data_IF_804091163349
#
_entry.id   IF_804091163349
#
_cell.length_a   1.000
_cell.length_b   1.000
_cell.length_c   1.000
_cell.angle_alpha   90.00
_cell.angle_beta   90.00
_cell.angle_gamma   90.00
#
_symmetry.space_group_name_H-M   'P 1'
#
loop_
_entity.id
_entity.type
_entity.pdbx_description
1 polymer ?
#
# COMPACT_ATOMS: atom_id res chain seq x y z
N UNK A 1 0.26 0.29 -12.45
CA UNK A 1 -0.34 -1.00 -13.17
C UNK A 1 1.16 -1.64 -12.65
N UNK A 2 0.55 -3.07 -12.19
CA UNK A 2 0.69 -4.71 -11.63
C UNK A 2 2.30 -4.82 -13.23
N UNK A 3 2.61 -5.93 -12.46
CA UNK A 3 3.40 -6.53 -13.71
C UNK A 3 2.75 -7.04 -15.12
N UNK A 4 1.64 -7.63 -14.75
CA UNK A 4 0.93 -8.36 -15.47
C UNK A 4 0.29 -7.39 -16.61
N UNK A 5 -0.32 -5.82 -15.91
CA UNK A 5 -1.36 -4.67 -16.91
C UNK A 5 0.22 -4.11 -17.25
N UNK A 6 1.10 -4.27 -17.17
CA UNK A 6 2.52 -3.41 -17.80
C UNK A 6 2.98 -4.42 -18.75
N UNK A 7 2.89 -5.71 -18.32
CA UNK A 7 2.99 -6.64 -19.79
C UNK A 7 1.99 -6.49 -21.10
N UNK A 8 0.54 -6.36 -20.56
CA UNK A 8 -0.10 -6.45 -21.82
C UNK A 8 -0.70 -4.91 -22.51
N UNK A 9 0.45 -3.97 -21.52
CA UNK A 9 0.19 -2.44 -22.59
C UNK A 9 -0.56 -1.98 -21.96
N UNK A 10 -1.44 -2.07 -21.04
CA UNK A 10 -2.60 -1.96 -20.19
C UNK A 10 -2.23 -0.18 -20.25
N UNK A 11 -3.42 0.83 -20.76
CA UNK A 11 -3.65 1.86 -20.43
C UNK A 11 -4.11 2.53 -18.91
N UNK A 12 -3.15 3.60 -18.47
CA UNK A 12 -3.10 4.22 -17.02
C UNK A 12 -4.53 4.57 -16.79
N UNK A 13 -5.79 4.10 -15.98
CA UNK A 13 -6.87 4.66 -16.05
C UNK A 13 -6.87 5.65 -14.90
N UNK A 14 -6.22 5.46 -13.86
CA UNK A 14 -5.96 5.87 -12.39
C UNK A 14 -4.99 7.12 -12.52
N UNK A 15 -5.13 8.12 -12.04
CA UNK A 15 -3.96 9.07 -11.52
C UNK A 15 -3.83 9.44 -10.16
N UNK A 16 -2.62 9.43 -9.50
CA UNK A 16 -3.06 9.55 -7.86
C UNK A 16 -2.77 11.25 -7.90
N UNK A 17 -2.74 12.28 -6.94
CA UNK A 17 -2.23 13.27 -6.50
C UNK A 17 -2.23 13.34 -5.00
N UNK A 18 -1.11 12.91 -4.57
CA UNK A 18 -1.21 12.78 -3.08
C UNK A 18 -0.82 14.57 -2.49
N UNK A 19 -0.52 15.48 -3.23
CA UNK A 19 -0.47 16.91 -2.77
C UNK A 19 -1.78 17.87 -2.82
N UNK A 20 -3.01 17.10 -3.23
CA UNK A 20 -4.16 17.72 -3.47
C UNK A 20 -4.88 16.36 -2.80
N UNK A 21 -4.73 15.37 -2.16
CA UNK A 21 -5.53 14.05 -2.38
C UNK A 21 -6.84 13.58 -2.61
N UNK A 22 -6.02 13.72 -4.12
CA UNK A 22 -7.25 13.29 -5.39
C UNK A 22 -6.45 12.35 -5.70
N UNK A 23 -7.96 11.48 -6.27
CA UNK A 23 -7.57 10.78 -7.38
C UNK A 23 -8.17 10.97 -8.72
N UNK A 24 -7.77 11.16 -9.86
CA UNK A 24 -8.52 11.02 -11.20
C UNK A 24 -8.70 9.49 -11.81
N UNK A 25 -10.03 9.60 -11.96
CA UNK A 25 -10.72 8.04 -12.77
C UNK A 25 -10.74 8.59 -13.99
N UNK A 26 -9.72 7.78 -15.22
CA UNK A 26 -10.27 8.49 -16.68
C UNK A 26 -11.45 7.22 -16.78
N UNK A 27 -12.58 7.40 -17.63
CA UNK A 27 -13.53 6.56 -17.79
C UNK A 27 -13.60 6.75 -19.35
N UNK A 28 -13.77 5.36 -19.82
CA UNK A 28 -14.04 5.64 -21.41
C UNK A 28 -15.37 6.28 -21.58
N UNK A 29 -15.97 7.33 -22.50
CA UNK A 29 -17.38 7.60 -22.71
C UNK A 29 -17.92 6.30 -23.48
N UNK A 30 -19.40 6.38 -22.63
CA UNK A 30 -20.04 4.93 -23.39
C UNK A 30 -20.76 5.26 -24.73
N UNK A 31 -20.02 6.13 -25.29
CA UNK A 31 -20.64 6.58 -26.84
C UNK A 31 -19.85 6.87 -28.10
N UNK A 32 -18.63 6.32 -28.02
CA UNK A 32 -17.37 6.28 -29.03
C UNK A 32 -18.25 5.01 -29.58
N UNK A 33 -19.25 5.45 -30.37
CA UNK A 33 -19.57 4.34 -32.09
C UNK A 33 -18.61 3.94 -32.62
N UNK A 34 -18.74 2.82 -33.85
CA UNK A 34 -17.39 2.86 -34.66
C UNK A 34 -17.00 3.74 -35.06
N UNK A 35 -15.78 4.58 -35.56
CA UNK A 35 -15.71 5.67 -35.82
C UNK A 35 -15.72 5.80 -37.49
N UNK A 36 -16.72 6.18 -37.80
CA UNK A 36 -17.22 6.26 -39.41
C UNK A 36 -16.02 7.92 -39.57
N UNK A 37 -14.92 7.53 -40.11
CA UNK A 37 -14.07 8.68 -40.73
C UNK A 37 -14.18 10.08 -41.17
N UNK A 38 -12.97 10.23 -40.47
CA UNK A 38 -12.73 11.47 -41.59
C UNK A 38 -12.56 13.08 -41.23
N UNK A 39 -12.09 13.16 -40.59
CA UNK A 39 -11.56 14.55 -40.64
C UNK A 39 -10.06 15.38 -39.62
N UNK A 40 -9.11 14.98 -40.13
CA UNK A 40 -7.79 15.35 -39.76
C UNK A 40 -7.69 16.99 -39.00
N UNK A 41 -8.27 17.12 -37.41
CA UNK A 41 -8.26 18.03 -36.85
C UNK A 41 -8.14 17.53 -35.11
N UNK A 42 -6.76 17.36 -34.31
CA UNK A 42 -6.33 17.13 -33.09
C UNK A 42 -7.67 16.97 -32.08
N UNK A 43 -8.81 15.89 -32.49
CA UNK A 43 -9.54 15.22 -31.07
C UNK A 43 -8.81 15.06 -30.22
N UNK A 44 -8.08 15.56 -29.14
CA UNK A 44 -8.06 15.56 -27.77
C UNK A 44 -9.78 14.39 -27.57
N UNK A 45 -9.05 13.20 -27.44
CA UNK A 45 -9.99 11.87 -26.84
C UNK A 45 -10.09 12.31 -25.38
N UNK A 46 -11.59 13.42 -25.34
CA UNK A 46 -11.85 13.87 -24.05
C UNK A 46 -12.44 12.30 -23.30
N UNK A 47 -11.46 12.06 -22.52
CA UNK A 47 -11.99 10.83 -22.10
C UNK A 47 -12.77 11.50 -20.22
N UNK A 48 -13.56 11.15 -20.37
CA UNK A 48 -14.75 11.64 -19.12
C UNK A 48 -13.99 11.15 -17.81
N UNK A 49 -13.41 12.20 -16.74
CA UNK A 49 -12.37 11.92 -16.01
C UNK A 49 -13.42 12.30 -14.62
N UNK A 50 -13.39 11.61 -13.55
CA UNK A 50 -13.92 11.79 -12.48
C UNK A 50 -13.07 11.56 -11.31
N UNK A 51 -13.37 12.40 -10.67
CA UNK A 51 -12.54 13.00 -9.56
C UNK A 51 -12.68 12.41 -7.88
N UNK A 52 -12.10 12.05 -7.49
CA UNK A 52 -12.18 11.60 -5.97
C UNK A 52 -11.31 12.30 -4.89
N UNK A 53 -11.73 12.87 -4.04
CA UNK A 53 -10.89 13.18 -2.66
C UNK A 53 -11.17 12.28 -1.51
N UNK A 54 -10.07 12.37 -1.00
CA UNK A 54 -9.71 11.28 0.47
C UNK A 54 -9.23 12.11 1.43
N UNK A 55 -8.87 11.38 2.37
CA UNK A 55 -8.21 12.13 3.70
C UNK A 55 -6.80 11.86 3.48
N UNK A 56 -5.98 10.88 2.56
CA UNK A 56 -4.43 10.43 2.47
C UNK A 56 -4.90 9.93 0.81
N UNK A 57 -3.84 10.12 0.29
CA UNK A 57 -3.96 9.49 -1.28
C UNK A 57 -2.19 9.13 -1.42
N UNK A 58 -1.57 7.90 -1.54
CA UNK A 58 -0.70 7.47 -1.96
C UNK A 58 -0.15 7.46 -3.58
N UNK A 59 1.11 7.26 -3.61
CA UNK A 59 1.56 7.54 -5.18
C UNK A 59 2.06 6.12 -5.50
N UNK A 60 2.47 5.68 -6.62
CA UNK A 60 3.18 4.78 -6.68
C UNK A 60 4.28 4.58 -6.32
N UNK A 61 5.02 5.47 -5.80
CA UNK A 61 6.31 5.21 -5.39
C UNK A 61 6.08 5.52 -4.09
N UNK A 62 5.13 5.64 -3.20
CA UNK A 62 5.19 5.02 -1.73
C UNK A 62 5.77 4.30 -1.00
N UNK A 63 6.14 4.05 -0.25
CA UNK A 63 6.44 3.03 0.83
C UNK A 63 5.61 2.74 1.76
N UNK A 64 5.68 1.26 2.08
CA UNK A 64 5.36 0.43 3.36
C UNK A 64 5.08 1.54 4.56
N UNK A 65 6.44 2.09 4.83
CA UNK A 65 6.88 2.79 5.47
C UNK A 65 5.54 4.06 5.86
N UNK A 66 5.79 4.82 4.80
CA UNK A 66 5.13 6.15 4.45
C UNK A 66 3.60 6.02 4.75
N UNK A 67 2.59 4.79 3.94
CA UNK A 67 1.56 4.23 4.59
C UNK A 67 1.27 4.36 5.82
N UNK A 68 2.37 3.36 6.49
CA UNK A 68 2.23 3.25 7.99
C UNK A 68 1.82 4.53 8.72
N UNK A 69 3.01 4.95 8.79
CA UNK A 69 3.40 6.42 9.74
C UNK A 69 2.33 7.33 9.30
N UNK A 70 2.17 7.91 8.52
CA UNK A 70 1.34 8.82 7.98
C UNK A 70 -0.31 8.63 8.23
N UNK A 71 -0.83 6.90 8.39
CA UNK A 71 -2.48 6.69 7.76
C UNK A 71 -2.37 5.89 9.45
N UNK A 72 -1.75 4.95 9.87
CA UNK A 72 -1.69 4.02 10.62
C UNK A 72 -1.58 4.16 12.07
N UNK A 73 -0.08 4.94 12.09
CA UNK A 73 0.66 5.35 13.56
C UNK A 73 -0.27 5.80 14.48
N UNK A 74 -1.05 7.10 14.01
CA UNK A 74 -1.40 7.86 14.23
C UNK A 74 -3.12 6.64 15.86
N UNK A 75 -3.52 5.76 14.29
CA UNK A 75 -4.79 5.10 15.09
C UNK A 75 -4.07 3.71 15.97
N UNK A 76 -2.81 3.32 15.37
CA UNK A 76 -2.32 2.56 17.06
C UNK A 76 -2.11 3.48 18.31
N UNK A 77 -1.38 4.54 18.27
CA UNK A 77 -1.40 5.29 19.26
C UNK A 77 -2.95 5.65 19.77
N UNK A 78 -4.26 6.06 19.47
CA UNK A 78 -5.07 5.99 19.93
C UNK A 78 -5.78 4.32 20.51
N UNK A 79 -5.19 3.51 20.26
CA UNK A 79 -5.57 2.21 20.81
C UNK A 79 -5.15 1.96 21.93
N UNK A 80 -3.73 2.23 22.20
CA UNK A 80 -3.08 2.46 23.06
C UNK A 80 -3.35 3.53 24.46
N UNK A 81 -4.30 4.26 23.93
CA UNK A 81 -5.33 5.11 24.96
C UNK A 81 -6.44 4.54 25.22
N UNK A 82 -6.62 3.79 24.87
CA UNK A 82 -8.11 3.12 25.09
C UNK A 82 -9.19 2.72 24.23
N UNK A 83 -9.08 3.49 23.31
CA UNK A 83 -9.95 3.71 22.07
C UNK A 83 -9.99 2.07 21.69
N UNK A 84 -11.60 2.28 21.09
CA UNK A 84 -10.92 0.64 19.99
C UNK A 84 -11.05 1.27 18.33
N UNK A 85 -10.34 0.86 17.70
CA UNK A 85 -9.70 1.52 16.32
C UNK A 85 -9.81 0.15 15.76
N UNK A 86 -10.45 0.08 14.22
CA UNK A 86 -10.67 -0.66 13.14
C UNK A 86 -10.15 -0.51 11.86
N UNK A 87 -8.78 -0.97 11.07
CA UNK A 87 -8.51 -0.76 9.80
C UNK A 87 -8.69 -2.18 9.04
N UNK A 88 -9.58 -1.40 7.78
CA UNK A 88 -9.06 -2.62 6.89
C UNK A 88 -9.22 -1.77 5.73
N UNK A 89 -8.62 -3.09 4.79
CA UNK A 89 -8.36 -2.68 3.06
C UNK A 89 -9.50 -3.02 2.18
N UNK A 90 -10.08 -2.38 1.68
CA UNK A 90 -10.68 -2.58 0.35
C UNK A 90 -10.04 -2.30 -1.13
N UNK A 91 -10.95 -3.49 -1.64
CA UNK A 91 -10.39 -3.82 -3.21
C UNK A 91 -10.83 -4.92 -3.91
N UNK A 92 -10.84 -5.10 -5.17
CA UNK A 92 -10.77 -5.73 -5.46
C UNK A 92 -9.84 -6.94 -5.78
N UNK A 93 -9.39 -8.39 -6.36
CA UNK A 93 -8.67 -9.44 -6.00
C UNK A 93 -7.35 -8.69 -6.74
N UNK A 94 -6.08 -8.95 -6.19
CA UNK A 94 -4.88 -8.62 -6.97
C UNK A 94 -4.85 -6.47 -6.81
N UNK A 95 -5.19 -6.31 -6.38
CA UNK A 95 -5.45 -4.78 -5.59
C UNK A 95 -4.65 -4.30 -4.90
N UNK A 96 -3.50 -5.71 -3.81
CA UNK A 96 -2.23 -5.59 -3.26
C UNK A 96 -3.19 -5.27 -1.65
N UNK A 97 -4.47 -5.54 -1.44
CA UNK A 97 -4.73 -5.85 0.03
C UNK A 97 -3.57 -6.26 1.09
N UNK A 98 -3.24 -7.33 0.46
CA UNK A 98 -2.42 -8.31 1.62
C UNK A 98 -1.05 -7.37 1.30
N UNK A 99 -0.54 -7.07 0.41
CA UNK A 99 0.28 -6.76 0.27
C UNK A 99 0.84 -5.28 1.50
N UNK A 100 -0.48 -4.45 1.55
CA UNK A 100 -0.31 -3.35 2.48
C UNK A 100 -0.99 -3.90 3.98
N UNK A 101 -1.29 -4.89 3.98
CA UNK A 101 -1.67 -5.54 4.69
C UNK A 101 -0.57 -6.38 6.07
N UNK A 102 -0.16 -7.17 5.37
CA UNK A 102 1.01 -8.09 5.64
C UNK A 102 2.30 -7.78 5.17
N UNK A 103 2.59 -7.05 3.39
CA UNK A 103 4.03 -6.88 3.38
C UNK A 103 3.66 -7.67 1.90
N UNK A 104 5.33 -7.53 1.52
CA UNK A 104 5.89 -8.49 0.77
C UNK A 104 5.92 -10.13 1.75
N UNK A 105 5.24 -11.10 1.29
CA UNK A 105 6.09 -12.56 1.73
C UNK A 105 7.14 -12.85 1.59
N UNK A 106 7.74 -13.47 2.63
CA UNK A 106 9.08 -14.18 3.01
C UNK A 106 9.64 -14.82 2.01
N UNK A 107 9.21 -14.74 0.12
CA UNK A 107 9.63 -15.11 -1.03
C UNK A 107 11.19 -14.96 -1.16
N UNK A 108 11.63 -13.79 -0.64
CA UNK A 108 13.08 -13.05 -0.24
C UNK A 108 13.73 -14.63 1.18
N UNK A 109 13.00 -14.38 2.17
CA UNK A 109 13.20 -15.85 3.38
C UNK A 109 14.51 -16.92 2.27
N UNK A 110 12.84 -17.58 1.83
CA UNK A 110 13.26 -18.50 1.34
C UNK A 110 14.71 -18.79 0.35
N UNK A 111 15.14 -17.68 -0.19
CA UNK A 111 15.75 -17.87 -1.29
C UNK A 111 17.20 -16.96 -1.00
N UNK A 112 17.18 -16.49 0.83
CA UNK A 112 18.09 -16.07 1.66
C UNK A 112 19.04 -17.15 2.33
N UNK A 113 17.68 -18.09 3.02
CA UNK A 113 18.35 -19.02 3.65
C UNK A 113 18.93 -20.42 2.63
N UNK A 114 18.52 -20.18 1.64
CA UNK A 114 18.86 -21.14 0.50
C UNK A 114 20.03 -20.35 -0.15
N UNK A 115 20.68 -19.03 0.34
CA UNK A 115 21.96 -18.84 -0.49
C UNK A 115 23.14 -18.72 1.15
N UNK A 116 22.90 -18.92 2.03
CA UNK A 116 23.25 -18.79 3.56
C UNK A 116 24.17 -19.98 3.76
N UNK A 117 24.95 -20.83 2.54
CA UNK A 117 25.81 -21.36 3.00
C UNK A 117 27.58 -20.96 3.37
N UNK A 118 27.32 -19.94 3.44
CA UNK A 118 28.60 -18.72 4.05
C UNK A 118 28.30 -18.49 6.03
N UNK A 119 29.37 -18.92 6.86
CA UNK A 119 28.85 -18.66 8.28
C UNK A 119 29.43 -17.61 8.89
N UNK A 120 28.99 -16.42 8.18
CA UNK A 120 28.98 -15.17 8.86
C UNK A 120 28.32 -14.32 8.53
N UNK A 121 26.83 -14.57 8.82
CA UNK A 121 25.64 -13.70 8.64
C UNK A 121 25.06 -13.42 10.03
N UNK A 122 26.13 -13.50 11.46
CA UNK A 122 25.98 -13.16 12.64
C UNK A 122 25.97 -11.30 12.75
N UNK A 123 25.28 -10.43 12.30
CA UNK A 123 24.38 -9.52 12.97
C UNK A 123 24.24 -8.25 12.45
N UNK A 124 22.45 -9.30 11.59
CA UNK A 124 21.21 -8.23 11.71
C UNK A 124 20.68 -8.10 13.03
N UNK A 125 20.48 -7.29 13.51
CA UNK A 125 19.90 -7.52 14.57
C UNK A 125 18.31 -7.68 14.30
N UNK A 126 18.23 -8.93 15.46
CA UNK A 126 16.94 -9.48 14.83
C UNK A 126 15.66 -8.64 15.50
N UNK A 127 15.98 -7.26 15.51
CA UNK A 127 15.00 -5.89 15.48
C UNK A 127 14.71 -5.41 14.55
N UNK A 128 15.00 -5.32 13.41
CA UNK A 128 14.64 -5.00 12.32
C UNK A 128 13.22 -4.87 11.87
N UNK A 129 12.82 -4.01 11.73
CA UNK A 129 11.93 -4.43 10.42
C UNK A 129 11.52 -4.57 9.05
N UNK A 130 11.30 -5.80 8.39
CA UNK A 130 11.87 -5.43 6.90
C UNK A 130 11.47 -4.11 6.43
N UNK A 131 11.64 -3.68 5.33
CA UNK A 131 11.01 -2.91 4.64
C UNK A 131 10.22 -2.84 3.85
N UNK A 132 10.02 -3.88 3.80
CA UNK A 132 8.76 -4.46 2.51
C UNK A 132 7.47 -4.94 3.78
N UNK A 133 7.69 -5.09 4.74
CA UNK A 133 6.61 -5.12 6.16
C UNK A 133 5.13 -4.04 6.12
N UNK A 134 4.46 -4.71 5.90
CA UNK A 134 3.25 -4.11 5.95
C UNK A 134 2.63 -3.66 7.42
N UNK A 135 1.12 -3.07 7.13
CA UNK A 135 0.23 -2.53 8.20
C UNK A 135 0.67 -3.19 9.75
N UNK A 136 0.08 -4.85 9.63
CA UNK A 136 0.48 -5.54 10.75
C UNK A 136 1.42 -5.76 11.69
N UNK A 137 2.73 -6.68 10.91
CA UNK A 137 3.70 -6.62 11.69
C UNK A 137 4.33 -4.91 12.07
N UNK A 138 4.31 -3.78 11.57
CA UNK A 138 4.65 -2.44 11.97
C UNK A 138 3.99 -2.19 12.91
N UNK A 139 2.87 -2.26 13.10
CA UNK A 139 1.59 -1.89 14.43
C UNK A 139 1.99 -3.08 15.57
N UNK A 140 2.33 -4.12 15.32
CA UNK A 140 2.37 -4.93 16.58
C UNK A 140 4.00 -4.88 17.15
N UNK A 141 4.51 -4.52 16.26
CA UNK A 141 5.98 -3.99 17.13
C UNK A 141 5.66 -2.63 17.76
N UNK A 142 4.99 -1.49 16.71
CA UNK A 142 4.73 -0.65 18.03
C UNK A 142 4.10 -0.92 19.13
N UNK A 143 3.51 -1.43 19.13
CA UNK A 143 1.92 -2.08 20.42
C UNK A 143 3.47 -2.41 21.46
N UNK A 144 4.28 -3.66 21.14
CA UNK A 144 4.82 -4.42 21.89
C UNK A 144 6.20 -3.27 22.54
N UNK A 145 6.97 -2.75 21.53
CA UNK A 145 7.61 -1.69 22.07
C UNK A 145 7.11 -0.70 22.86
N UNK A 146 5.74 0.11 22.57
CA UNK A 146 5.47 0.76 23.93
C UNK A 146 5.28 0.01 25.31
N UNK A 147 4.20 -1.25 25.16
CA UNK A 147 4.49 -1.95 26.34
C UNK A 147 5.79 -2.45 26.59
N UNK A 148 6.76 -2.64 26.38
CA UNK A 148 7.91 -3.15 27.00
C UNK A 148 8.41 -1.96 27.61
N UNK A 149 8.38 -0.39 27.14
CA UNK A 149 8.52 0.84 28.23
C UNK A 149 7.58 1.34 29.31
N UNK A 150 6.61 0.23 29.31
CA UNK A 150 5.81 0.83 30.30
C UNK A 150 5.86 0.32 31.40
N UNK A 151 5.92 0.62 32.77
CA UNK A 151 5.79 -0.13 34.29
C UNK A 151 4.98 -0.49 34.56
N UNK A 152 3.61 -1.05 33.84
CA UNK A 152 2.66 -1.73 33.66
C UNK A 152 2.79 -2.90 33.59
N UNK A 153 1.96 -4.03 34.33
CA UNK A 153 1.21 -5.73 34.02
C UNK A 153 0.31 -5.27 32.64
N UNK A 154 0.57 -6.09 31.77
CA UNK A 154 -0.32 -6.27 30.94
C UNK A 154 -0.42 -7.44 30.15
N UNK A 155 -1.52 -7.81 29.69
CA UNK A 155 -1.90 -9.33 29.45
C UNK A 155 -2.49 -9.23 27.77
N UNK A 156 -1.71 -9.70 26.79
CA UNK A 156 -1.64 -9.91 25.57
C UNK A 156 -2.49 -10.78 24.83
N UNK A 157 -3.32 -10.97 24.77
CA UNK A 157 -4.57 -12.26 23.86
C UNK A 157 -4.71 -12.35 22.33
N UNK A 158 -3.83 -13.03 21.47
CA UNK A 158 -4.04 -12.62 20.03
C UNK A 158 -5.14 -14.11 19.56
#
# INVERSE_FOLDING_TARGET
>A
LNAAERASNAAVAVTANPSRREMVVATPEPNSGPASAQTAGAAQNQLASKTYTFDGVFGPDATQAEVYESAIEPIVLETLEGFNCTVFAYGQTGTGKTHTMEGAGDEKKEKMERASDTPDASLASDDAIPTNAGIVPRALRQIFSHLANTTTEYSVKC
#
